data_IF_419281113757
#
_entry.id   IF_419281113757
#
_cell.length_a   1.000
_cell.length_b   1.000
_cell.length_c   1.000
_cell.angle_alpha   90.00
_cell.angle_beta   90.00
_cell.angle_gamma   90.00
#
_symmetry.space_group_name_H-M   'P 1'
#
loop_
_entity.id
_entity.type
_entity.pdbx_description
1 polymer ?
#
# COMPACT_ATOMS: atom_id res chain seq x y z
N UNK A 1 -2.48 1.35 36.44
CA UNK A 1 -1.31 1.24 35.39
C UNK A 1 -1.83 1.47 34.28
N UNK A 2 -1.20 2.84 33.90
CA UNK A 2 -1.52 2.91 32.11
C UNK A 2 -0.45 2.48 31.18
N UNK A 3 -0.40 1.27 30.29
CA UNK A 3 0.29 1.01 29.43
C UNK A 3 -0.04 0.66 28.33
N UNK A 4 -1.15 1.72 27.94
CA UNK A 4 -2.15 1.44 26.78
C UNK A 4 -2.15 2.50 25.61
N UNK A 5 -1.29 3.07 25.71
CA UNK A 5 -0.96 4.03 24.67
C UNK A 5 0.62 4.25 24.19
N UNK A 6 -0.06 3.89 22.43
CA UNK A 6 1.33 3.66 21.38
C UNK A 6 2.13 2.40 21.68
N UNK A 7 2.03 1.84 21.04
CA UNK A 7 2.59 0.88 20.46
C UNK A 7 3.84 1.01 19.52
N UNK A 8 5.08 1.20 19.26
CA UNK A 8 6.21 1.75 18.86
C UNK A 8 7.14 0.43 18.67
N UNK A 9 6.92 -0.84 18.52
CA UNK A 9 7.09 -1.94 18.56
C UNK A 9 7.38 -2.41 16.96
N UNK A 10 5.92 -2.14 16.88
CA UNK A 10 5.83 -2.54 15.12
C UNK A 10 5.93 -1.59 13.87
N UNK A 11 6.74 -1.53 13.21
CA UNK A 11 7.24 -0.96 12.53
C UNK A 11 6.13 -0.91 11.02
N UNK A 12 5.12 0.19 10.37
CA UNK A 12 4.49 0.22 9.90
C UNK A 12 4.73 0.12 8.78
N UNK A 13 4.44 -0.17 7.67
CA UNK A 13 4.51 0.06 5.99
C UNK A 13 3.82 1.78 5.68
N UNK A 14 5.07 2.18 5.32
CA UNK A 14 4.67 3.51 4.64
C UNK A 14 5.18 3.75 3.40
N UNK A 15 3.77 4.13 2.38
CA UNK A 15 3.63 3.73 0.88
C UNK A 15 3.46 6.11 0.50
N UNK A 16 4.53 5.92 -0.78
CA UNK A 16 3.98 7.64 -1.21
C UNK A 16 3.63 7.07 -2.71
N UNK A 17 2.22 7.46 -3.05
CA UNK A 17 2.41 7.97 -4.69
C UNK A 17 3.09 9.10 -5.34
N UNK A 18 4.32 8.28 -5.41
CA UNK A 18 5.13 9.02 -6.20
C UNK A 18 4.68 9.45 -7.74
N UNK A 19 4.59 8.61 -9.01
CA UNK A 19 4.10 8.52 -10.15
C UNK A 19 3.43 7.34 -10.39
N UNK A 20 1.59 7.45 -9.83
CA UNK A 20 0.41 6.40 -9.81
C UNK A 20 -0.22 7.53 -11.21
N UNK A 21 -0.63 6.63 -12.29
CA UNK A 21 -1.68 7.14 -13.19
C UNK A 21 -2.75 7.72 -12.85
N UNK A 22 -3.47 6.55 -11.57
CA UNK A 22 -4.74 6.90 -11.25
C UNK A 22 -5.16 8.24 -10.29
N UNK A 23 -3.76 8.87 -10.28
CA UNK A 23 -3.72 10.60 -9.26
C UNK A 23 -4.22 11.37 -10.28
N UNK A 24 -3.86 11.21 -11.85
CA UNK A 24 -3.90 12.13 -13.47
C UNK A 24 -4.91 11.56 -13.53
N UNK A 25 -5.53 10.31 -14.15
CA UNK A 25 -6.25 9.56 -15.00
C UNK A 25 -6.17 8.17 -14.24
N UNK A 26 -7.78 7.59 -14.42
CA UNK A 26 -7.88 5.89 -14.15
C UNK A 26 -8.92 6.22 -12.94
N UNK A 27 -8.92 4.85 -12.20
CA UNK A 27 -9.81 5.06 -10.74
C UNK A 27 -8.81 4.96 -9.60
N UNK A 28 -10.14 5.10 -8.71
CA UNK A 28 -9.45 5.23 -6.88
C UNK A 28 -10.59 4.63 -6.62
N UNK A 29 -10.28 3.46 -6.03
CA UNK A 29 -11.57 2.57 -5.72
C UNK A 29 -11.68 3.09 -4.34
N UNK A 30 -12.46 2.84 -3.28
CA UNK A 30 -12.62 2.47 -2.20
C UNK A 30 -13.33 0.82 -1.81
N UNK A 31 -12.12 0.26 -1.18
CA UNK A 31 -12.10 -0.97 -0.89
C UNK A 31 -12.75 -1.63 0.61
N UNK A 32 -13.09 -1.76 1.03
CA UNK A 32 -13.68 -2.68 2.12
C UNK A 32 -12.65 -3.69 2.96
N UNK A 33 -11.31 -3.22 3.54
CA UNK A 33 -10.67 -4.48 4.13
C UNK A 33 -10.97 -6.10 4.67
N UNK A 34 -10.37 -6.75 4.04
CA UNK A 34 -11.10 -8.16 4.42
C UNK A 34 -10.43 -8.44 5.85
N UNK A 35 -8.55 -7.73 6.05
CA UNK A 35 -8.18 -8.04 7.28
C UNK A 35 -7.28 -7.21 7.25
N UNK A 36 -6.97 -6.89 8.92
CA UNK A 36 -6.12 -5.77 8.84
C UNK A 36 -5.11 -5.62 8.56
N UNK A 37 -4.25 -4.58 7.68
CA UNK A 37 -3.26 -4.80 6.49
C UNK A 37 -2.74 -3.24 6.79
N UNK A 38 -1.40 -3.03 7.02
CA UNK A 38 -0.44 -1.91 6.06
C UNK A 38 -1.06 -1.02 4.89
N UNK A 39 -0.75 0.08 4.67
CA UNK A 39 -0.76 0.30 3.57
C UNK A 39 0.53 0.15 2.95
N UNK A 40 0.86 0.47 1.48
CA UNK A 40 1.39 -0.04 0.60
C UNK A 40 1.24 -1.78 -0.13
N UNK A 41 0.37 -2.20 0.57
CA UNK A 41 -0.09 -3.72 0.44
C UNK A 41 -1.03 -3.44 -1.27
N UNK A 42 -0.64 -4.17 -2.20
CA UNK A 42 -1.44 -4.39 -3.31
C UNK A 42 -3.18 -5.64 -3.05
N UNK A 43 -3.88 -4.91 -3.35
CA UNK A 43 -5.20 -5.76 -3.55
C UNK A 43 -6.01 -5.68 -4.75
N UNK A 44 -6.73 -6.89 -4.97
CA UNK A 44 -7.84 -6.55 -6.28
C UNK A 44 -9.19 -6.26 -5.80
N UNK A 45 -9.70 -5.46 -7.20
CA UNK A 45 -11.02 -5.05 -6.73
C UNK A 45 -11.67 -6.29 -6.85
N UNK A 46 -12.55 -6.36 -5.26
CA UNK A 46 -13.73 -7.26 -5.76
C UNK A 46 -14.75 -7.24 -6.22
N UNK A 47 -16.10 -7.54 -5.66
CA UNK A 47 -17.77 -7.52 -6.12
C UNK A 47 -18.43 -5.93 -5.60
N UNK A 48 -19.03 -4.92 -6.30
CA UNK A 48 -19.50 -4.10 -5.41
C UNK A 48 -20.84 -4.50 -4.68
N UNK A 49 -20.19 -3.97 -3.05
CA UNK A 49 -20.81 -4.39 -2.04
C UNK A 49 -21.76 -3.26 -1.62
N UNK A 50 -21.70 -2.00 -1.99
CA UNK A 50 -22.68 -0.65 -1.51
C UNK A 50 -22.04 0.00 -1.96
N UNK A 51 -23.13 0.76 -2.11
CA UNK A 51 -22.78 2.76 -2.49
C UNK A 51 -21.34 3.08 -1.97
N UNK A 52 -20.20 3.82 -3.05
CA UNK A 52 -19.03 3.86 -2.82
C UNK A 52 -18.23 3.28 -2.26
N UNK A 53 -18.36 1.62 -2.14
CA UNK A 53 -16.89 0.99 -2.29
C UNK A 53 -17.39 -0.96 -3.14
N UNK A 54 -16.45 -1.18 -3.15
CA UNK A 54 -15.72 -2.86 -3.14
C UNK A 54 -15.88 -3.83 -2.62
N UNK A 55 -15.75 -4.54 -2.57
CA UNK A 55 -15.20 -5.58 -1.80
C UNK A 55 -13.58 -6.00 -1.92
N UNK A 56 -12.74 -6.52 -1.14
CA UNK A 56 -11.57 -6.58 -1.36
C UNK A 56 -11.49 -8.02 -1.61
N UNK A 57 -10.63 -7.95 -3.11
CA UNK A 57 -10.06 -9.62 -3.76
C UNK A 57 -8.67 -9.72 -3.38
N UNK A 58 -8.31 -10.73 -3.95
CA UNK A 58 -6.64 -10.98 -4.00
C UNK A 58 -6.40 -9.85 -5.24
N UNK A 59 -4.94 -10.02 -4.97
CA UNK A 59 -4.20 -9.08 -5.67
C UNK A 59 -3.95 -10.30 -7.24
N UNK A 60 -3.78 -10.11 -8.22
CA UNK A 60 -3.56 -11.01 -9.78
C UNK A 60 -2.16 -11.59 -9.10
N UNK A 61 -2.32 -13.01 -9.77
CA UNK A 61 -0.67 -13.44 -9.76
C UNK A 61 0.21 -12.61 -10.55
N UNK A 62 -0.40 -11.78 -11.52
CA UNK A 62 0.28 -11.09 -12.74
C UNK A 62 0.84 -10.13 -12.43
N UNK A 63 1.12 -9.34 -11.42
CA UNK A 63 1.14 -8.42 -10.97
C UNK A 63 3.39 -8.69 -10.83
N UNK A 64 3.62 -7.89 -11.21
CA UNK A 64 5.17 -7.69 -10.87
C UNK A 64 5.99 -6.57 -11.13
N UNK A 65 6.58 -6.02 -10.73
CA UNK A 65 7.33 -4.78 -10.43
C UNK A 65 8.42 -5.30 -10.32
N UNK A 66 10.10 -4.02 -10.48
CA UNK A 66 10.97 -3.86 -10.98
C UNK A 66 11.48 -2.56 -9.45
N UNK A 67 12.35 -2.63 -8.21
CA UNK A 67 12.95 -2.00 -7.56
C UNK A 67 14.16 -1.25 -8.58
N UNK A 68 13.50 -0.11 -8.64
CA UNK A 68 14.17 0.97 -9.40
C UNK A 68 15.17 2.09 -8.75
N UNK A 69 15.24 2.20 -7.71
CA UNK A 69 16.40 2.98 -6.72
C UNK A 69 15.48 3.23 -5.30
N UNK A 70 16.24 4.00 -4.94
CA UNK A 70 16.12 4.57 -3.48
C UNK A 70 16.33 5.87 -2.75
N UNK A 71 15.31 6.51 -2.75
CA UNK A 71 14.76 7.86 -1.96
C UNK A 71 16.08 8.14 -0.97
N UNK A 72 16.36 9.51 -1.22
CA UNK A 72 17.07 10.30 0.45
C UNK A 72 16.30 10.04 1.65
N UNK A 73 15.12 9.89 1.77
CA UNK A 73 14.11 9.16 2.89
C UNK A 73 14.19 7.36 3.20
N UNK A 74 15.32 7.07 2.28
CA UNK A 74 15.09 5.40 2.27
C UNK A 74 14.17 4.40 2.14
N UNK A 75 13.25 5.17 1.03
CA UNK A 75 12.02 4.52 0.54
C UNK A 75 12.79 3.87 -0.58
N UNK A 76 12.05 2.58 -1.05
CA UNK A 76 12.37 2.08 -2.42
C UNK A 76 11.28 2.62 -3.43
N UNK A 77 11.94 2.56 -4.74
CA UNK A 77 11.51 3.13 -6.03
C UNK A 77 10.64 1.62 -6.52
N UNK A 78 9.43 1.08 -6.45
CA UNK A 78 9.17 0.27 -7.18
C UNK A 78 8.19 0.48 -8.46
N UNK A 79 8.81 0.20 -9.31
CA UNK A 79 7.91 0.28 -10.87
C UNK A 79 7.01 -0.46 -11.17
N UNK A 80 5.97 -0.79 -11.72
CA UNK A 80 4.74 -1.78 -12.35
C UNK A 80 5.16 -2.58 -13.81
N UNK A 81 5.97 -3.68 -14.03
CA UNK A 81 6.32 -4.05 -15.06
C UNK A 81 4.82 -4.54 -15.73
N UNK A 82 4.07 -5.81 -14.53
CA UNK A 82 2.73 -6.28 -15.31
C UNK A 82 2.42 -6.19 -14.47
N UNK A 83 0.42 -5.88 -14.33
CA UNK A 83 -0.36 -6.13 -13.74
C UNK A 83 -1.82 -6.50 -14.21
N UNK A 84 -2.37 -7.25 -13.42
CA UNK A 84 -3.90 -7.47 -13.53
C UNK A 84 -4.99 -6.73 -13.70
N UNK A 85 -6.10 -6.89 -14.01
CA UNK A 85 -6.93 -5.78 -14.31
C UNK A 85 -7.84 -5.77 -12.89
N UNK A 86 -8.04 -5.16 -12.41
CA UNK A 86 -8.57 -4.46 -10.60
C UNK A 86 -7.45 -4.83 -9.87
N UNK A 87 -5.97 -4.72 -10.53
CA UNK A 87 -5.38 -4.38 -9.10
C UNK A 87 -4.57 -3.44 -8.59
N UNK A 88 -4.52 -3.14 -7.34
CA UNK A 88 -4.68 -1.60 -6.56
C UNK A 88 -3.73 -1.77 -5.55
N UNK A 89 -2.57 -0.37 -5.50
CA UNK A 89 -2.48 0.16 -4.42
C UNK A 89 -3.34 0.60 -3.23
N UNK A 90 -3.03 0.03 -2.39
CA UNK A 90 -3.85 0.80 -0.90
C UNK A 90 -3.21 2.00 -0.61
N UNK A 91 -3.25 3.05 -0.47
CA UNK A 91 -2.62 4.24 -0.19
C UNK A 91 -3.92 5.34 0.25
N UNK A 92 -4.29 4.84 2.27
CA UNK A 92 -5.10 5.59 2.73
C UNK A 92 -4.49 6.75 3.42
N UNK A 93 -4.90 7.82 3.41
CA UNK A 93 -4.22 9.30 3.91
C UNK A 93 -4.74 8.99 5.45
N UNK A 94 -3.53 9.14 6.34
CA UNK A 94 -4.05 8.53 7.77
C UNK A 94 -5.35 10.23 7.86
N UNK A 95 -6.26 9.44 9.02
CA UNK A 95 -7.35 10.96 10.12
C UNK A 95 -6.84 11.64 10.40
N UNK A 96 -6.47 12.41 10.24
CA UNK A 96 -5.73 13.74 11.50
C UNK A 96 -7.24 14.26 11.01
N UNK A 97 -7.21 14.78 12.82
CA UNK A 97 -8.00 16.00 13.77
C UNK A 97 -7.26 16.63 13.43
N UNK A 98 -7.86 18.07 14.18
CA UNK A 98 -7.23 19.63 13.87
C UNK A 98 -6.55 19.93 14.59
N UNK A 99 -6.32 19.42 16.23
CA UNK A 99 -5.40 19.56 17.12
C UNK A 99 -4.06 18.65 16.24
N UNK A 100 -3.26 19.41 15.85
CA UNK A 100 -2.10 19.45 15.43
C UNK A 100 -1.02 18.93 16.06
N UNK A 101 -0.11 17.67 16.67
CA UNK A 101 0.84 17.29 17.57
C UNK A 101 1.58 16.04 16.43
N UNK A 102 3.18 16.14 16.73
CA UNK A 102 4.35 15.55 16.09
C UNK A 102 3.82 14.19 16.65
N UNK A 103 2.48 13.44 17.04
CA UNK A 103 2.37 12.37 17.10
C UNK A 103 1.52 11.73 15.75
N UNK A 104 1.16 12.73 14.81
CA UNK A 104 0.17 12.58 13.96
C UNK A 104 1.51 11.98 12.54
N UNK A 105 2.95 12.39 12.96
CA UNK A 105 4.01 11.31 11.91
C UNK A 105 4.11 10.04 12.31
N UNK A 106 3.23 9.32 13.08
CA UNK A 106 3.52 7.94 13.50
C UNK A 106 2.73 6.97 12.82
N UNK A 107 4.18 5.98 12.60
CA UNK A 107 3.76 4.83 11.76
C UNK A 107 2.16 4.17 11.86
N UNK A 108 2.14 4.11 13.17
CA UNK A 108 0.70 3.61 13.55
C UNK A 108 -0.66 4.09 12.39
N UNK A 109 -0.58 5.55 11.90
CA UNK A 109 -1.38 5.77 10.88
C UNK A 109 -1.41 5.40 9.63
N UNK A 110 -0.55 4.44 9.26
CA UNK A 110 -0.33 3.86 8.27
C UNK A 110 -0.90 2.49 7.87
N UNK A 111 -1.61 1.69 9.14
CA UNK A 111 -2.64 0.81 9.16
C UNK A 111 -3.94 0.92 9.14
N UNK A 112 -4.98 0.40 8.36
CA UNK A 112 -5.79 -0.18 8.13
C UNK A 112 -6.95 -1.67 9.03
N UNK A 113 -7.50 -1.13 9.47
CA UNK A 113 -8.48 -2.37 10.49
C UNK A 113 -9.16 -3.03 9.27
N UNK A 114 -9.96 -4.30 9.48
CA UNK A 114 -10.41 -4.81 9.08
C UNK A 114 -11.89 -4.22 9.36
N UNK A 115 -12.66 -4.17 8.05
CA UNK A 115 -14.25 -3.39 7.84
C UNK A 115 -13.83 -2.29 7.01
N UNK A 116 -12.26 -1.34 7.50
CA UNK A 116 -12.20 -0.23 6.85
C UNK A 116 -12.56 -0.16 5.43
N UNK A 117 -12.96 1.14 5.43
CA UNK A 117 -13.11 1.38 3.52
C UNK A 117 -11.88 2.30 3.22
N UNK A 118 -10.83 1.79 2.34
CA UNK A 118 -9.53 2.44 2.27
C UNK A 118 -9.74 2.90 0.63
N UNK A 119 -8.77 3.88 0.41
CA UNK A 119 -8.28 4.50 -1.02
C UNK A 119 -7.68 3.35 -2.13
N UNK A 120 -7.81 3.19 -2.86
CA UNK A 120 -6.84 1.78 -3.41
C UNK A 120 -6.85 2.41 -5.11
N UNK A 121 -5.76 2.76 -5.58
CA UNK A 121 -5.18 3.20 -6.42
C UNK A 121 -5.35 2.60 -7.88
N UNK A 122 -5.78 2.14 -8.71
CA UNK A 122 -5.92 1.08 -9.92
C UNK A 122 -4.33 1.53 -10.61
N UNK A 123 -3.50 0.17 -10.51
CA UNK A 123 -2.53 0.11 -10.80
C UNK A 123 -2.01 -0.31 -12.61
N UNK A 124 -1.13 0.71 -12.98
CA UNK A 124 -0.76 0.93 -14.64
C UNK A 124 0.64 0.26 -14.61
N UNK A 125 1.29 -0.62 -15.74
CA UNK A 125 2.36 -0.53 -16.15
C UNK A 125 2.78 0.84 -16.34
N UNK A 126 4.49 1.08 -15.91
CA UNK A 126 5.17 2.12 -15.52
C UNK A 126 4.66 2.88 -14.58
N UNK A 127 3.55 3.10 -13.61
CA UNK A 127 3.63 3.56 -12.80
C UNK A 127 4.68 2.94 -11.71
N UNK A 128 5.02 4.49 -10.82
CA UNK A 128 6.26 3.95 -9.93
C UNK A 128 5.47 4.36 -8.67
N UNK A 129 6.05 3.84 -8.01
CA UNK A 129 5.23 4.50 -6.08
C UNK A 129 6.49 4.10 -5.15
N UNK A 130 6.96 4.64 -4.33
CA UNK A 130 8.04 4.19 -2.82
C UNK A 130 7.07 3.66 -1.67
N UNK A 131 7.54 3.06 -1.50
CA UNK A 131 7.42 1.89 -0.29
C UNK A 131 8.83 1.96 0.78
N UNK A 132 8.33 1.80 1.82
CA UNK A 132 9.53 1.10 3.15
C UNK A 132 9.89 -0.20 3.16
N UNK A 133 10.85 -0.51 3.59
CA UNK A 133 11.47 -1.68 3.75
C UNK A 133 10.28 -2.95 4.41
N UNK A 134 9.40 -2.21 5.22
CA UNK A 134 8.42 -3.07 6.19
C UNK A 134 7.48 -3.57 4.95
N UNK A 135 7.25 -2.90 3.64
CA UNK A 135 6.53 -3.29 2.25
C UNK A 135 6.98 -4.42 2.15
N UNK A 136 7.82 -5.04 2.16
CA UNK A 136 9.03 -6.43 1.60
C UNK A 136 8.52 -7.53 2.28
N UNK A 137 8.84 -8.67 1.50
CA UNK A 137 8.45 -9.90 2.07
C UNK A 137 10.38 -10.36 1.35
N UNK A 138 11.53 -10.31 2.22
CA UNK A 138 12.76 -10.42 1.79
C UNK A 138 13.56 -9.45 1.47
N UNK A 139 14.72 -9.04 1.85
CA UNK A 139 15.59 -7.67 1.40
C UNK A 139 15.42 -6.98 0.25
N UNK A 140 14.79 -5.65 0.68
CA UNK A 140 15.14 -4.70 -0.85
C UNK A 140 16.22 -4.58 -1.37
N UNK A 141 16.73 -4.90 -2.45
CA UNK A 141 17.80 -4.20 -3.47
C UNK A 141 17.43 -4.02 -4.88
N UNK A 142 18.51 -2.79 -5.16
CA UNK A 142 17.59 -2.01 -6.59
C UNK A 142 18.25 -2.75 -7.22
N UNK A 143 17.53 -3.44 -8.69
CA UNK A 143 17.73 -3.80 -9.58
C UNK A 143 16.75 -5.56 -9.36
N UNK A 144 16.15 -5.74 -8.14
CA UNK A 144 15.52 -7.22 -8.08
C UNK A 144 14.17 -6.79 -8.55
N UNK A 145 13.75 -7.96 -9.16
CA UNK A 145 11.82 -7.91 -9.58
C UNK A 145 11.24 -8.32 -8.06
N UNK A 146 9.82 -8.08 -7.98
CA UNK A 146 8.83 -8.33 -6.91
C UNK A 146 7.60 -8.59 -7.25
N UNK A 147 7.03 -9.42 -6.80
CA UNK A 147 6.07 -9.89 -7.09
C UNK A 147 4.75 -10.16 -5.57
N UNK A 148 3.64 -9.68 -5.83
CA UNK A 148 2.34 -10.21 -4.60
C UNK A 148 2.16 -11.27 -3.70
N UNK A 149 2.90 -11.58 -2.49
CA UNK A 149 2.46 -12.21 -1.93
C UNK A 149 1.90 -12.08 -0.51
N UNK A 150 0.97 -12.40 0.24
CA UNK A 150 0.04 -12.37 1.20
C UNK A 150 0.13 -11.12 1.35
N UNK A 151 -0.72 -10.14 -0.01
CA UNK A 151 -0.93 -8.96 0.00
C UNK A 151 0.57 -7.75 0.04
N UNK A 152 1.29 -8.34 0.72
CA UNK A 152 2.85 -7.57 0.33
C UNK A 152 4.08 -7.64 -0.40
N UNK A 153 5.09 -7.01 -0.98
CA UNK A 153 5.41 -6.94 -2.17
C UNK A 153 6.77 -8.42 -1.56
N UNK A 154 6.60 -9.40 -2.53
CA UNK A 154 8.03 -10.45 -2.27
C UNK A 154 9.14 -10.36 -3.11
N UNK A 155 10.14 -9.95 -2.52
CA UNK A 155 11.37 -9.88 -3.78
C UNK A 155 11.58 -11.38 -4.10
N UNK A 156 11.98 -11.15 -5.59
CA UNK A 156 12.00 -12.28 -6.33
C UNK A 156 13.42 -12.45 -6.47
N UNK A 157 13.63 -14.05 -6.66
CA UNK A 157 15.07 -14.82 -6.04
C UNK A 157 16.36 -14.15 -7.01
#
# INVERSE_FOLDING_TARGET
>A
MATSFLNFDTKHTVCESTKLKATIAGHIWNIKMAADADNGIIVGKGDYEAPEYYKEAAASATFAGKIIGKSSAGKYLVEVTAVGAGDALVLQVPLIYETYTTAMQHESNFYNKKDDIVRAYELYVGDVFAISEEGFTGTPEVGKTVSVAAKKLKIGE
#
